data_IF_465924502322
#
_entry.id   IF_465924502322
#
_cell.length_a   1.000
_cell.length_b   1.000
_cell.length_c   1.000
_cell.angle_alpha   90.00
_cell.angle_beta   90.00
_cell.angle_gamma   90.00
#
_symmetry.space_group_name_H-M   'P 1'
#
loop_
_entity.id
_entity.type
_entity.pdbx_description
1 polymer ?
#
# COMPACT_ATOMS: atom_id res chain seq x y z
N UNK A 1 3.60 9.28 20.13
CA UNK A 1 5.00 8.71 18.89
C UNK A 1 5.98 8.34 20.15
N UNK A 2 6.25 8.27 21.32
CA UNK A 2 7.53 8.66 22.17
C UNK A 2 7.36 6.65 22.27
N UNK A 3 5.84 5.79 22.75
CA UNK A 3 5.62 4.69 23.43
C UNK A 3 5.74 4.07 21.81
N UNK A 4 5.53 4.53 20.32
CA UNK A 4 5.44 3.72 18.94
C UNK A 4 7.06 3.00 18.97
N UNK A 5 8.28 4.16 19.43
CA UNK A 5 9.33 4.10 19.22
C UNK A 5 9.77 3.22 20.00
N UNK A 6 9.28 3.15 21.06
CA UNK A 6 9.79 2.24 22.19
C UNK A 6 9.51 0.87 22.24
N UNK A 7 8.65 0.42 20.87
CA UNK A 7 8.01 -0.47 20.71
C UNK A 7 9.17 -1.43 19.38
N UNK A 8 8.94 -0.33 18.54
CA UNK A 8 9.88 -0.69 17.91
C UNK A 8 11.76 -1.10 17.98
N UNK A 9 11.95 -0.01 18.98
CA UNK A 9 13.16 -0.84 19.50
C UNK A 9 13.28 -2.01 20.40
N UNK A 10 12.37 -2.00 21.12
CA UNK A 10 12.34 -3.77 21.95
C UNK A 10 12.08 -4.76 20.14
N UNK A 11 11.33 -4.48 19.80
CA UNK A 11 10.93 -5.60 18.92
C UNK A 11 11.90 -5.89 17.55
N UNK A 12 13.28 -4.87 17.40
CA UNK A 12 14.28 -4.58 16.54
C UNK A 12 14.82 -5.74 15.98
N UNK A 13 14.84 -6.37 14.72
CA UNK A 13 15.58 -7.27 13.96
C UNK A 13 16.73 -6.64 12.87
N UNK A 14 17.94 -6.82 13.96
CA UNK A 14 19.36 -6.26 12.64
C UNK A 14 19.79 -6.73 11.79
N UNK A 15 19.21 -8.35 11.57
CA UNK A 15 19.56 -9.47 10.37
C UNK A 15 18.20 -8.76 9.09
N UNK A 16 17.00 -8.86 9.75
CA UNK A 16 15.87 -8.32 8.60
C UNK A 16 16.45 -6.55 8.38
N UNK A 17 16.92 -5.82 9.24
CA UNK A 17 17.30 -4.32 8.85
C UNK A 17 18.52 -4.33 7.92
N UNK A 18 19.35 -5.01 8.18
CA UNK A 18 20.65 -5.32 7.56
C UNK A 18 20.43 -5.86 5.65
N UNK A 19 19.56 -6.93 5.62
CA UNK A 19 18.94 -7.74 4.22
C UNK A 19 18.30 -5.91 4.20
N UNK A 20 17.20 -5.97 4.41
CA UNK A 20 16.78 -4.56 3.37
C UNK A 20 17.57 -3.29 3.05
N UNK A 21 18.48 -2.80 3.92
CA UNK A 21 19.62 -2.18 3.61
C UNK A 21 20.27 -2.87 2.30
N UNK A 22 20.48 -3.55 2.15
CA UNK A 22 21.43 -4.45 1.14
C UNK A 22 20.94 -4.31 0.02
N UNK A 23 19.25 -4.93 0.52
CA UNK A 23 18.14 -4.69 -0.91
C UNK A 23 18.01 -3.55 -1.33
N UNK A 24 18.65 -2.35 -0.99
CA UNK A 24 18.62 -0.94 -1.44
C UNK A 24 17.04 0.21 -0.88
N UNK A 25 17.04 -0.63 0.41
CA UNK A 25 15.78 0.23 1.02
C UNK A 25 15.99 1.48 0.96
N UNK A 26 15.16 2.56 0.90
CA UNK A 26 15.36 4.01 1.14
C UNK A 26 15.71 4.65 2.31
N UNK A 27 15.41 3.89 3.30
CA UNK A 27 15.13 4.79 4.68
C UNK A 27 15.90 4.42 5.17
N UNK A 28 16.49 5.76 6.20
CA UNK A 28 17.90 5.68 6.83
C UNK A 28 17.45 5.11 8.30
N UNK A 29 16.65 4.77 8.67
CA UNK A 29 16.19 3.93 9.99
C UNK A 29 15.44 3.08 9.79
N UNK A 30 15.51 1.70 9.65
CA UNK A 30 14.84 0.44 10.03
C UNK A 30 15.21 0.15 11.15
N UNK A 31 13.82 -0.37 12.07
CA UNK A 31 14.85 -1.54 12.80
C UNK A 31 14.25 -3.04 12.50
N UNK A 32 13.88 -3.19 11.38
CA UNK A 32 13.44 -4.59 10.79
C UNK A 32 12.18 -5.35 11.13
N UNK A 33 11.29 -4.72 11.47
CA UNK A 33 9.80 -5.44 12.22
C UNK A 33 9.32 -6.34 10.79
N UNK A 34 9.02 -7.56 10.95
CA UNK A 34 7.91 -7.97 9.95
C UNK A 34 6.70 -7.59 10.32
N UNK A 35 5.65 -7.33 9.09
CA UNK A 35 4.46 -7.01 9.50
C UNK A 35 3.12 -7.67 10.43
N UNK A 36 3.45 -8.49 11.20
CA UNK A 36 2.43 -9.18 12.29
C UNK A 36 3.01 -8.56 13.51
N UNK A 37 4.51 -8.23 13.49
CA UNK A 37 4.74 -7.26 15.06
C UNK A 37 4.08 -5.79 14.61
N UNK A 38 3.95 -5.23 13.64
CA UNK A 38 3.53 -3.84 13.18
C UNK A 38 1.95 -4.39 13.44
N UNK A 39 1.38 -5.29 12.84
CA UNK A 39 0.10 -5.26 13.23
C UNK A 39 -0.11 -5.40 14.86
N UNK A 40 0.76 -6.02 15.59
CA UNK A 40 0.67 -6.51 17.29
C UNK A 40 0.02 -5.12 17.40
N UNK A 41 1.36 -4.03 16.97
CA UNK A 41 1.65 -2.43 17.74
C UNK A 41 0.45 -1.57 17.70
N UNK A 42 0.38 -2.18 16.06
CA UNK A 42 -1.56 -1.39 15.90
C UNK A 42 -2.85 -1.77 16.52
N UNK A 43 -2.69 -2.73 16.74
CA UNK A 43 -3.67 -3.16 17.81
C UNK A 43 -3.59 -3.07 18.60
N UNK A 44 -2.33 -2.20 20.03
CA UNK A 44 -2.43 -1.80 20.95
C UNK A 44 -2.36 -0.29 21.08
N UNK A 45 -2.26 0.56 19.73
CA UNK A 45 -2.49 1.90 19.90
C UNK A 45 -3.72 1.91 19.67
N UNK A 46 -4.40 1.61 18.64
CA UNK A 46 -5.73 1.28 18.22
C UNK A 46 -6.08 2.92 17.07
N UNK A 47 -6.61 3.14 16.93
CA UNK A 47 -6.82 4.30 15.87
C UNK A 47 -6.82 5.07 16.04
N UNK A 48 -5.50 6.65 15.68
CA UNK A 48 -5.41 7.49 16.25
C UNK A 48 -4.78 8.54 15.16
N UNK A 49 -5.49 9.02 14.61
CA UNK A 49 -5.20 10.14 12.85
C UNK A 49 -3.73 11.05 13.02
N UNK A 50 -3.92 11.63 14.67
CA UNK A 50 -2.84 12.90 14.73
C UNK A 50 -1.36 11.78 14.93
N UNK A 51 -1.37 10.85 15.96
CA UNK A 51 -0.30 9.92 15.49
C UNK A 51 0.12 9.34 13.94
N UNK A 52 -1.13 8.91 13.36
CA UNK A 52 -0.57 8.34 12.14
C UNK A 52 -0.02 9.37 11.71
N UNK A 53 -0.61 10.88 11.30
CA UNK A 53 0.29 11.47 10.52
C UNK A 53 1.37 11.60 10.63
N UNK A 54 1.85 11.77 12.14
CA UNK A 54 2.79 12.19 12.54
C UNK A 54 4.34 11.07 12.57
N UNK A 55 3.60 9.85 12.38
CA UNK A 55 4.52 8.55 11.91
C UNK A 55 4.75 9.03 10.33
N UNK A 56 3.21 9.07 8.99
CA UNK A 56 3.55 9.21 7.90
C UNK A 56 4.65 10.52 7.90
N UNK A 57 4.79 12.03 8.55
CA UNK A 57 5.22 12.36 8.49
C UNK A 57 6.63 12.16 8.61
N UNK A 58 7.39 11.12 9.23
CA UNK A 58 8.57 10.86 9.66
C UNK A 58 9.29 9.57 8.69
N UNK A 59 9.51 10.40 7.53
CA UNK A 59 9.46 9.65 6.20
C UNK A 59 11.15 8.92 6.22
N UNK A 60 11.85 9.15 6.93
CA UNK A 60 13.36 8.75 7.51
C UNK A 60 13.15 7.27 8.21
N UNK A 61 12.20 6.93 8.63
CA UNK A 61 12.08 5.52 9.29
C UNK A 61 10.61 4.52 8.78
N UNK A 62 11.13 3.76 7.96
CA UNK A 62 10.61 2.54 7.75
C UNK A 62 8.90 2.52 8.38
N UNK A 63 9.18 1.38 9.66
CA UNK A 63 8.31 1.10 10.44
C UNK A 63 7.11 1.86 10.90
N UNK A 64 7.70 3.42 10.74
CA UNK A 64 6.97 4.74 10.89
C UNK A 64 5.97 4.62 9.92
N UNK A 65 6.50 4.77 8.62
CA UNK A 65 5.16 4.51 7.46
C UNK A 65 4.70 3.62 7.38
N UNK A 66 4.99 2.27 7.81
CA UNK A 66 4.11 1.34 7.74
C UNK A 66 3.24 1.10 8.95
N UNK A 67 3.55 1.84 9.62
CA UNK A 67 2.24 1.83 10.82
C UNK A 67 1.09 2.83 10.90
N UNK A 68 1.84 4.36 9.99
CA UNK A 68 0.77 5.11 10.05
C UNK A 68 -0.76 4.44 8.99
N UNK A 69 -0.91 4.05 7.85
CA UNK A 69 -2.13 3.32 7.43
C UNK A 69 -2.68 2.24 8.05
N UNK A 70 -1.96 1.33 9.06
CA UNK A 70 -2.81 0.79 10.00
C UNK A 70 -3.62 1.18 11.16
N UNK A 71 -3.15 2.73 11.67
CA UNK A 71 -3.95 2.99 12.94
C UNK A 71 -4.31 4.41 12.70
N UNK A 72 -4.29 4.40 11.61
CA UNK A 72 -5.56 6.00 10.62
C UNK A 72 -6.65 5.06 10.45
N UNK A 73 -7.87 5.88 11.31
CA UNK A 73 -9.40 6.12 11.45
C UNK A 73 -9.71 6.04 9.72
N UNK A 74 -10.20 4.99 9.26
CA UNK A 74 -10.38 4.53 7.79
C UNK A 74 -11.47 6.55 7.58
N UNK A 75 -12.39 6.20 8.73
CA UNK A 75 -13.29 7.14 7.89
C UNK A 75 -13.12 8.77 8.36
N UNK A 76 -11.52 8.77 8.56
CA UNK A 76 -11.17 10.16 8.55
C UNK A 76 -10.35 10.42 7.46
N UNK A 77 -10.16 9.52 6.32
CA UNK A 77 -9.34 9.53 5.25
C UNK A 77 -10.09 10.13 4.14
N UNK A 78 -10.02 11.67 4.09
CA UNK A 78 -10.36 12.18 2.72
C UNK A 78 -9.71 11.87 1.47
N UNK A 79 -9.90 12.37 0.46
CA UNK A 79 -9.31 11.81 -0.81
C UNK A 79 -8.08 12.29 -1.20
N UNK A 80 -7.80 14.24 -0.89
CA UNK A 80 -6.83 14.95 -0.74
C UNK A 80 -5.42 14.67 0.59
N UNK A 81 -6.12 13.80 1.31
CA UNK A 81 -5.31 12.82 2.08
C UNK A 81 -4.69 12.09 1.69
N UNK A 82 -5.58 11.30 0.96
CA UNK A 82 -4.72 10.35 0.70
C UNK A 82 -3.58 10.58 -0.64
N UNK A 83 -4.16 11.62 -1.53
CA UNK A 83 -3.33 11.68 -2.73
C UNK A 83 -2.26 12.42 -2.32
N UNK A 84 -2.01 13.18 -1.04
CA UNK A 84 -0.89 13.65 -0.36
C UNK A 84 0.07 12.30 -0.02
N UNK A 85 -0.50 11.55 0.55
CA UNK A 85 0.11 10.73 1.54
C UNK A 85 0.72 9.37 0.01
N UNK A 86 0.21 9.12 -1.28
CA UNK A 86 0.60 8.88 -2.35
C UNK A 86 1.71 9.65 -2.76
N UNK A 87 1.91 10.81 -3.13
CA UNK A 87 2.37 11.78 -3.47
C UNK A 87 4.00 11.31 -2.67
N UNK A 88 3.86 11.01 -1.45
CA UNK A 88 5.21 10.76 -0.47
C UNK A 88 5.81 9.76 -0.22
N UNK A 89 5.07 8.44 -1.27
CA UNK A 89 5.26 7.21 -1.10
C UNK A 89 6.86 6.88 -1.27
N UNK A 90 7.37 6.40 -0.84
CA UNK A 90 9.16 5.97 -1.29
C UNK A 90 9.70 4.90 -1.60
N UNK A 91 8.81 3.60 -1.30
CA UNK A 91 9.10 2.42 -1.60
C UNK A 91 7.76 1.56 -1.91
N UNK A 92 7.85 0.73 -2.87
CA UNK A 92 6.66 -0.23 -2.81
C UNK A 92 5.83 -1.16 -1.88
N UNK A 93 6.79 -1.01 -0.69
CA UNK A 93 6.36 -1.71 0.38
C UNK A 93 5.01 -0.47 1.33
N UNK A 94 5.50 0.42 1.19
CA UNK A 94 4.63 1.68 1.91
C UNK A 94 3.44 1.45 1.19
N UNK A 95 3.16 1.98 -0.58
CA UNK A 95 2.43 1.40 -1.23
C UNK A 95 1.64 0.13 -1.13
N UNK A 96 2.21 -0.66 -0.94
CA UNK A 96 1.29 -2.26 -0.49
C UNK A 96 0.55 -1.57 0.66
N UNK A 97 1.16 -1.35 1.71
CA UNK A 97 0.33 -1.47 3.09
C UNK A 97 -0.61 -0.18 2.73
N UNK A 98 -0.30 0.42 2.84
CA UNK A 98 -1.24 1.96 2.55
C UNK A 98 -2.77 1.40 1.72
N UNK A 99 -2.39 0.79 0.48
CA UNK A 99 -3.58 0.42 -0.41
C UNK A 99 -4.40 -0.39 0.36
N UNK A 100 -3.33 -1.95 1.35
CA UNK A 100 -4.40 -3.00 1.40
C UNK A 100 -5.12 -2.64 3.05
N UNK A 101 -4.51 -1.86 4.11
CA UNK A 101 -4.52 -1.45 5.03
C UNK A 101 -5.81 -0.30 5.36
N UNK A 102 -5.77 1.03 4.02
CA UNK A 102 -6.66 1.95 4.36
C UNK A 102 -7.61 2.07 2.84
N UNK A 103 -6.56 2.53 1.68
CA UNK A 103 -7.28 2.80 0.75
C UNK A 103 -7.84 1.90 0.09
N UNK A 104 -8.26 0.33 0.36
CA UNK A 104 -8.69 -0.46 -0.56
C UNK A 104 -10.22 -0.36 0.09
N UNK A 105 -10.76 0.57 1.70
CA UNK A 105 -11.38 0.34 2.51
C UNK A 105 -12.38 2.06 1.41
N UNK A 106 -11.71 2.95 0.89
CA UNK A 106 -12.44 3.87 0.53
C UNK A 106 -13.56 4.00 -0.56
N UNK A 107 -14.69 4.78 -0.07
CA UNK A 107 -15.90 4.53 -1.61
C UNK A 107 -14.91 5.25 -3.07
N UNK A 108 -14.02 5.85 -3.10
CA UNK A 108 -12.99 6.67 -3.88
C UNK A 108 -12.12 6.32 -4.53
N UNK A 109 -12.20 4.50 -3.55
CA UNK A 109 -10.87 3.91 -4.03
C UNK A 109 -10.61 3.89 -5.77
N UNK A 110 -11.76 3.19 -6.48
CA UNK A 110 -11.53 2.67 -7.90
C UNK A 110 -11.56 3.94 -8.43
N UNK A 111 -12.22 5.09 -8.32
CA UNK A 111 -12.00 6.61 -9.46
C UNK A 111 -10.12 6.79 -8.55
N UNK A 112 -9.60 6.59 -7.82
CA UNK A 112 -8.40 7.53 -7.09
C UNK A 112 -7.40 6.28 -8.37
N UNK A 113 -7.65 5.07 -8.31
CA UNK A 113 -6.86 4.42 -8.76
C UNK A 113 -6.98 4.66 -10.37
N UNK A 114 -7.74 5.01 -10.92
CA UNK A 114 -7.90 5.47 -12.17
C UNK A 114 -7.59 6.58 -12.60
N UNK A 115 -7.47 7.75 -11.78
CA UNK A 115 -6.44 8.66 -12.12
C UNK A 115 -4.83 8.65 -11.42
N UNK A 116 -4.36 7.64 -11.08
CA UNK A 116 -2.96 7.33 -10.61
C UNK A 116 -2.51 6.79 -11.93
N UNK A 117 -3.19 5.65 -12.81
CA UNK A 117 -2.83 5.35 -14.12
C UNK A 117 -2.38 6.05 -14.97
N UNK A 118 -2.21 7.55 -15.34
CA UNK A 118 -2.11 8.66 -16.08
C UNK A 118 -1.31 9.73 -15.40
N UNK A 119 -0.48 9.33 -14.30
CA UNK A 119 1.33 9.65 -13.65
C UNK A 119 2.05 9.73 -14.45
N UNK A 120 3.05 10.41 -14.42
CA UNK A 120 4.23 10.20 -15.21
C UNK A 120 5.33 9.27 -13.80
N UNK A 121 4.72 9.27 -12.95
CA UNK A 121 5.58 8.60 -12.12
C UNK A 121 5.45 7.31 -11.79
N UNK A 122 6.28 6.57 -11.97
CA UNK A 122 6.24 5.14 -11.83
C UNK A 122 5.21 4.50 -10.65
N UNK A 123 6.22 5.10 -9.56
CA UNK A 123 5.19 4.91 -7.77
C UNK A 123 4.00 4.80 -7.97
N UNK A 124 2.86 6.54 -8.68
CA UNK A 124 1.52 6.38 -8.61
C UNK A 124 0.95 5.37 -9.16
N UNK A 125 1.78 4.95 -10.64
CA UNK A 125 1.14 3.90 -11.08
C UNK A 125 0.98 2.36 -10.84
N UNK A 126 2.15 2.01 -10.27
CA UNK A 126 2.07 0.91 -9.04
C UNK A 126 1.19 0.82 -7.99
N UNK A 127 0.88 1.91 -7.44
CA UNK A 127 0.02 2.05 -6.43
C UNK A 127 -1.24 2.00 -6.89
N UNK A 128 -2.04 2.20 -8.16
CA UNK A 128 -3.16 2.39 -8.78
C UNK A 128 -3.18 0.37 -9.02
N UNK A 129 -1.83 0.06 -9.42
CA UNK A 129 -2.02 -1.79 -9.68
C UNK A 129 -2.69 -2.00 -8.44
N UNK A 130 -1.69 -1.82 -7.44
CA UNK A 130 -1.64 -2.26 -5.90
C UNK A 130 -3.04 -2.13 -5.17
N UNK A 131 -3.88 -1.32 -5.56
CA UNK A 131 -5.19 -0.36 -5.26
C UNK A 131 -6.29 -1.29 -5.80
N UNK A 132 -6.12 -1.91 -7.41
CA UNK A 132 -6.90 -2.75 -7.69
C UNK A 132 -6.95 -4.07 -7.34
N UNK A 133 -5.21 -4.54 -7.43
CA UNK A 133 -4.98 -5.72 -6.97
C UNK A 133 -5.89 -5.89 -5.65
N UNK A 134 -6.20 -5.00 -4.62
CA UNK A 134 -7.04 -5.24 -3.66
C UNK A 134 -8.52 -5.12 -3.42
N UNK A 135 -8.96 -4.46 -5.15
CA UNK A 135 -10.13 -4.83 -5.26
C UNK A 135 -10.61 -5.37 -6.69
N UNK A 136 -9.99 -6.59 -7.05
CA UNK A 136 -9.84 -7.27 -8.35
C UNK A 136 -11.31 -8.36 -7.80
N UNK A 137 -11.58 -8.95 -6.87
CA UNK A 137 -12.55 -9.33 -6.87
C UNK A 137 -14.27 -9.03 -6.36
N UNK A 138 -14.17 -7.26 -6.53
CA UNK A 138 -15.21 -6.54 -6.95
C UNK A 138 -15.37 -5.93 -7.77
N UNK A 139 -13.85 -5.55 -8.42
CA UNK A 139 -13.96 -5.00 -9.99
C UNK A 139 -12.97 -5.22 -10.42
N UNK A 140 -13.46 -6.65 -11.23
CA UNK A 140 -12.59 -7.03 -12.32
C UNK A 140 -12.63 -6.83 -13.63
N UNK A 141 -13.14 -5.63 -14.09
CA UNK A 141 -13.50 -5.54 -15.63
C UNK A 141 -12.35 -4.07 -15.10
N UNK A 142 -12.75 -3.45 -14.51
CA UNK A 142 -11.51 -2.01 -13.77
C UNK A 142 -10.53 -2.50 -13.51
N UNK A 143 -9.81 -3.11 -12.57
CA UNK A 143 -8.66 -3.97 -12.29
C UNK A 143 -7.90 -4.29 -13.78
N UNK A 144 -8.53 -4.77 -14.35
CA UNK A 144 -8.57 -5.09 -16.18
C UNK A 144 -7.80 -4.19 -17.06
N UNK A 145 -8.99 -2.86 -16.57
CA UNK A 145 -8.23 -1.85 -17.54
C UNK A 145 -7.06 -1.03 -16.88
N UNK A 146 -6.88 -0.97 -16.27
CA UNK A 146 -6.09 -0.71 -14.98
C UNK A 146 -4.47 -1.17 -15.35
N UNK A 147 -4.37 -2.79 -15.33
CA UNK A 147 -3.51 -3.40 -16.10
C UNK A 147 -3.11 -3.24 -17.30
N UNK A 148 -4.15 -2.95 -18.52
CA UNK A 148 -3.65 -2.49 -19.80
C UNK A 148 -3.11 -1.30 -19.84
N UNK A 149 -3.76 -0.40 -19.05
CA UNK A 149 -2.98 1.19 -19.47
C UNK A 149 -1.86 1.31 -18.61
N UNK A 150 -1.69 0.74 -17.59
CA UNK A 150 -0.23 0.65 -16.54
C UNK A 150 0.56 -0.10 -17.78
N UNK A 151 0.28 -1.05 -18.69
CA UNK A 151 1.04 -1.94 -19.72
C UNK A 151 1.50 -1.40 -20.57
N UNK A 152 0.91 -0.72 -21.22
CA UNK A 152 1.11 0.25 -22.46
C UNK A 152 2.16 1.02 -22.04
N UNK A 153 2.53 1.41 -21.22
CA UNK A 153 3.90 2.04 -20.57
C UNK A 153 4.69 1.20 -19.68
N UNK A 154 5.62 0.44 -20.28
CA UNK A 154 6.65 -0.23 -19.95
C UNK A 154 7.70 0.51 -18.54
N UNK A 155 7.74 -0.15 -17.29
CA UNK A 155 8.70 0.04 -15.95
C UNK A 155 8.90 -1.19 -15.51
N UNK A 156 10.21 -1.19 -15.25
CA UNK A 156 10.89 -2.05 -13.84
C UNK A 156 10.15 -2.01 -12.39
N UNK A 157 9.47 -0.99 -12.56
CA UNK A 157 8.43 -1.19 -11.02
C UNK A 157 7.20 -1.99 -11.39
N UNK A 158 7.03 -1.64 -12.50
CA UNK A 158 5.14 -2.19 -12.88
C UNK A 158 4.78 -2.83 -13.43
N UNK A 159 5.88 -3.30 -14.74
CA UNK A 159 5.47 -4.89 -15.60
C UNK A 159 5.19 -5.58 -14.68
N UNK A 160 5.64 -6.49 -14.41
CA UNK A 160 5.42 -7.60 -13.38
C UNK A 160 3.71 -7.49 -12.95
N UNK A 161 3.61 -6.65 -11.56
CA UNK A 161 2.09 -6.63 -11.00
C UNK A 161 0.98 -6.01 -12.30
N UNK A 162 1.44 -5.57 -13.34
CA UNK A 162 0.61 -5.66 -14.35
C UNK A 162 0.10 -6.79 -14.87
N UNK A 163 1.13 -7.34 -15.31
CA UNK A 163 0.79 -8.73 -15.67
C UNK A 163 -0.19 -9.28 -14.85
N UNK A 164 0.45 -9.52 -13.68
CA UNK A 164 -0.44 -11.17 -12.23
C UNK A 164 -1.80 -10.27 -12.38
N UNK A 165 -1.91 -8.47 -11.81
CA UNK A 165 -3.37 -8.09 -11.89
C UNK A 165 -4.47 -8.34 -13.45
N UNK A 166 -3.85 -8.30 -14.30
CA UNK A 166 -4.34 -8.73 -15.59
C UNK A 166 -4.95 -10.19 -15.49
N UNK A 167 -3.97 -11.01 -15.15
CA UNK A 167 -4.12 -12.78 -14.92
C UNK A 167 -5.18 -12.50 -13.97
N UNK A 168 -5.19 -12.33 -12.72
CA UNK A 168 -6.39 -12.42 -11.53
C UNK A 168 -7.12 -11.68 -12.25
N UNK A 169 -6.97 -10.53 -12.88
CA UNK A 169 -8.93 -10.20 -13.24
C UNK A 169 -9.54 -10.93 -14.30
N UNK A 170 -8.95 -11.43 -15.44
CA UNK A 170 -9.70 -12.77 -15.87
C UNK A 170 -9.88 -13.63 -15.15
N UNK A 171 -9.17 -14.29 -14.25
CA UNK A 171 -9.69 -15.40 -13.57
C UNK A 171 -10.88 -15.15 -12.41
N UNK A 172 -11.03 -13.65 -12.26
CA UNK A 172 -11.97 -12.92 -11.79
C UNK A 172 -13.47 -12.91 -12.37
N UNK A 173 -13.09 -12.47 -13.80
CA UNK A 173 -14.53 -12.47 -14.55
C UNK A 173 -15.05 -13.67 -15.31
N UNK A 174 -13.96 -14.35 -15.41
CA UNK A 174 -14.89 -16.30 -15.68
C UNK A 174 -15.53 -16.69 -14.65
N UNK A 175 -15.23 -16.26 -13.02
CA UNK A 175 -16.13 -17.01 -12.38
C UNK A 175 -17.07 -15.88 -12.21
N UNK A 176 -17.61 -14.74 -12.39
CA UNK A 176 -18.60 -14.33 -12.34
C UNK A 176 -19.62 -14.88 -13.38
N UNK A 177 -19.11 -14.85 -14.96
CA UNK A 177 -19.64 -15.50 -16.16
C UNK A 177 -20.10 -16.78 -15.71
N UNK A 178 -19.45 -17.64 -14.88
CA UNK A 178 -19.77 -19.24 -14.59
C UNK A 178 -20.54 -19.30 -13.81
N UNK A 179 -21.25 -18.42 -12.67
CA UNK A 179 -22.40 -18.81 -12.03
C UNK A 179 -22.06 -19.29 -10.92
N UNK A 180 -21.23 -20.02 -9.90
CA UNK A 180 -20.49 -20.69 -9.05
C UNK A 180 -20.74 -19.85 -8.29
N UNK A 181 -21.22 -18.92 -7.62
CA UNK A 181 -21.56 -18.45 -6.35
C UNK A 181 -23.11 -18.46 -6.32
N UNK A 182 -23.60 -19.86 -6.31
CA UNK A 182 -24.90 -20.33 -5.33
C UNK A 182 -25.03 -20.82 -4.16
#
# INVERSE_FOLDING_TARGET
>A
MQTVKRHFFAMRNGVIADVLRKAGSPFRIIFGLNLPQLVEIAAQTGDDAELARSLWANSTTRESMMLAPMIFPRAEMDRGEAERWIASIPAAEIADVLCHRLLRHQPYAVELARDLVGSDKSMDRYTALRLMFNLVSAHPAEAAATAAAVAARPDALTDRVAAMLAEEASYMSEFENNGDFR
#
